data_IF_563943591838
#
_entry.id   IF_563943591838
#
_cell.length_a   1.000
_cell.length_b   1.000
_cell.length_c   1.000
_cell.angle_alpha   90.00
_cell.angle_beta   90.00
_cell.angle_gamma   90.00
#
_symmetry.space_group_name_H-M   'P 1'
#
loop_
_entity.id
_entity.type
_entity.pdbx_description
1 polymer ?
#
# COMPACT_ATOMS: atom_id res chain seq x y z
N UNK A 1 7.49 -21.09 9.17
CA UNK A 1 7.82 -19.83 9.24
C UNK A 1 7.44 -18.65 8.54
N UNK A 2 6.70 -17.74 8.86
CA UNK A 2 5.68 -16.93 7.80
C UNK A 2 6.28 -15.33 8.08
N UNK A 3 6.64 -15.42 6.69
CA UNK A 3 6.94 -13.79 5.69
C UNK A 3 6.06 -13.17 5.49
N UNK A 4 5.64 -11.98 5.32
CA UNK A 4 5.04 -11.47 4.63
C UNK A 4 5.55 -10.25 3.64
N UNK A 5 5.29 -10.40 2.81
CA UNK A 5 4.92 -8.99 1.74
C UNK A 5 3.97 -8.31 2.05
N UNK A 6 3.70 -6.77 1.77
CA UNK A 6 2.53 -5.91 1.73
C UNK A 6 2.85 -5.06 0.77
N UNK A 7 2.12 -5.18 -0.60
CA UNK A 7 2.13 -3.56 -1.51
C UNK A 7 1.52 -2.35 -1.02
N UNK A 8 2.16 -1.31 -0.84
CA UNK A 8 1.81 -0.26 -0.18
C UNK A 8 1.38 0.86 -1.80
N UNK A 9 0.18 0.99 -1.86
CA UNK A 9 -0.61 1.66 -2.24
C UNK A 9 -0.73 1.81 -3.81
N UNK A 10 -0.17 0.49 -4.78
CA UNK A 10 0.40 0.93 -5.99
C UNK A 10 -0.75 0.48 -6.66
N UNK A 11 -1.49 1.98 -7.06
CA UNK A 11 -2.51 2.49 -7.96
C UNK A 11 -2.24 2.96 -8.72
N UNK A 12 -3.11 2.70 -9.95
CA UNK A 12 -2.88 3.83 -11.61
C UNK A 12 -2.65 5.16 -10.73
N UNK A 13 -3.52 5.58 -10.22
CA UNK A 13 -3.24 7.39 -9.56
C UNK A 13 -1.81 7.77 -9.41
N UNK A 14 -1.11 6.73 -8.69
CA UNK A 14 0.21 7.10 -8.07
C UNK A 14 1.02 6.71 -9.45
N UNK A 15 1.00 6.13 -10.51
CA UNK A 15 2.15 5.31 -11.53
C UNK A 15 2.05 6.43 -12.52
N UNK A 16 0.63 6.65 -12.95
CA UNK A 16 0.52 7.36 -14.52
C UNK A 16 -0.87 7.88 -14.20
N UNK A 17 -1.47 8.10 -13.26
CA UNK A 17 -2.52 8.94 -13.42
C UNK A 17 -2.67 10.10 -12.77
N UNK A 18 -3.23 10.79 -11.52
CA UNK A 18 -3.48 11.81 -11.24
C UNK A 18 -2.26 12.68 -10.52
N UNK A 19 -1.75 11.47 -9.48
CA UNK A 19 -0.38 11.68 -8.43
C UNK A 19 0.77 11.10 -8.90
N UNK A 20 0.74 10.50 -10.38
CA UNK A 20 1.81 9.70 -11.36
C UNK A 20 3.31 10.53 -11.25
N UNK A 21 4.10 9.64 -11.47
CA UNK A 21 5.60 10.83 -11.51
C UNK A 21 6.36 9.26 -12.98
N UNK A 22 6.95 9.89 -13.32
CA UNK A 22 7.91 9.16 -14.46
C UNK A 22 9.07 8.00 -13.37
N UNK A 23 9.53 8.38 -12.34
CA UNK A 23 9.94 7.71 -11.15
C UNK A 23 9.10 6.32 -10.79
N UNK A 24 7.55 6.49 -11.01
CA UNK A 24 6.73 5.22 -10.01
C UNK A 24 6.51 4.62 -11.37
N UNK A 25 6.56 4.80 -12.62
CA UNK A 25 6.28 3.95 -14.15
C UNK A 25 7.62 2.95 -13.92
N UNK A 26 8.56 3.27 -13.74
CA UNK A 26 9.72 2.79 -13.72
C UNK A 26 10.23 1.60 -12.62
N UNK A 27 9.50 1.74 -11.79
CA UNK A 27 9.55 0.42 -10.15
C UNK A 27 8.32 -0.94 -11.14
N UNK A 28 7.28 -0.06 -11.81
CA UNK A 28 6.11 -1.33 -11.87
C UNK A 28 6.95 -2.64 -12.34
N UNK A 29 8.04 -3.33 -13.39
CA UNK A 29 8.75 -4.62 -13.69
C UNK A 29 9.44 -5.18 -12.59
N UNK A 30 9.99 -4.54 -11.60
CA UNK A 30 10.66 -4.67 -10.04
C UNK A 30 9.76 -5.18 -8.89
N UNK A 31 8.40 -4.28 -8.76
CA UNK A 31 7.43 -4.60 -7.62
C UNK A 31 6.69 -6.17 -8.16
N UNK A 32 6.40 -5.96 -9.81
CA UNK A 32 5.55 -7.16 -9.92
C UNK A 32 7.18 -8.12 -9.86
N UNK A 33 7.96 -8.59 -10.26
CA UNK A 33 9.02 -9.14 -9.96
C UNK A 33 9.44 -9.94 -8.41
N UNK A 34 9.26 -8.75 -7.56
CA UNK A 34 8.89 -8.87 -6.27
C UNK A 34 8.35 -9.86 -5.74
N UNK A 35 7.10 -9.15 -6.03
CA UNK A 35 5.13 -10.02 -5.64
C UNK A 35 5.43 -11.17 -6.26
N UNK A 36 5.90 -11.72 -7.17
CA UNK A 36 5.96 -13.16 -7.90
C UNK A 36 7.25 -13.80 -7.07
N UNK A 37 7.96 -13.03 -6.23
CA UNK A 37 8.69 -14.43 -4.63
C UNK A 37 7.90 -14.33 -4.04
N UNK A 38 7.13 -14.42 -3.39
CA UNK A 38 6.06 -14.64 -2.44
C UNK A 38 4.45 -15.38 -2.87
N UNK A 39 3.96 -16.31 -2.17
CA UNK A 39 2.88 -17.03 -2.35
C UNK A 39 2.21 -16.15 -2.27
N UNK A 40 0.56 -16.55 -2.74
CA UNK A 40 -0.63 -15.35 -2.63
C UNK A 40 -0.82 -15.42 -1.24
N UNK A 41 -0.76 -16.53 -0.25
CA UNK A 41 -1.30 -16.39 1.09
C UNK A 41 -0.34 -15.75 2.22
N UNK A 42 1.20 -15.12 1.13
CA UNK A 42 1.94 -14.28 2.24
C UNK A 42 2.02 -12.95 1.52
N UNK A 43 0.97 -12.72 0.59
CA UNK A 43 0.90 -11.40 -0.07
C UNK A 43 -0.45 -10.24 0.58
N UNK A 44 -0.30 -9.32 1.09
CA UNK A 44 -1.01 -8.16 1.58
C UNK A 44 -0.74 -7.06 0.61
N UNK A 45 -1.73 -6.56 0.36
CA UNK A 45 -1.39 -4.74 0.33
C UNK A 45 -2.95 -4.00 0.67
N UNK A 46 -2.10 -2.45 0.43
CA UNK A 46 -3.28 -1.36 1.05
C UNK A 46 -3.37 -1.20 -0.45
N UNK A 47 -4.64 -0.18 -0.04
CA UNK A 47 -5.23 0.69 -1.51
C UNK A 47 -5.96 1.64 -0.74
N UNK A 48 -5.26 2.93 -0.81
CA UNK A 48 -5.93 4.52 -1.22
C UNK A 48 -7.09 4.17 -1.33
N UNK A 49 -8.00 4.72 -0.39
CA UNK A 49 -9.78 5.10 -1.20
C UNK A 49 -10.35 6.23 -0.56
N UNK A 50 -10.38 7.10 -1.32
CA UNK A 50 -11.12 8.13 -0.90
C UNK A 50 -12.35 8.30 -1.52
N UNK A 51 -13.73 9.27 -1.15
CA UNK A 51 -14.49 9.63 -1.72
C UNK A 51 -14.87 10.79 -2.21
N UNK A 52 -16.16 11.18 -2.27
CA UNK A 52 -17.08 12.60 -2.66
C UNK A 52 -16.60 13.20 -1.87
N UNK A 53 -16.40 13.25 -0.45
CA UNK A 53 -16.52 14.18 0.27
C UNK A 53 -14.68 14.82 0.50
N UNK A 54 -13.46 13.51 -0.31
CA UNK A 54 -12.01 13.80 -0.30
C UNK A 54 -11.19 15.67 -0.11
N UNK A 55 -12.63 16.57 -0.83
CA UNK A 55 -11.58 17.86 -1.01
C UNK A 55 -12.49 18.56 0.60
N UNK A 56 -12.63 17.96 1.39
CA UNK A 56 -13.75 18.75 2.63
C UNK A 56 -12.54 18.03 3.73
N UNK A 57 -11.64 16.87 3.50
CA UNK A 57 -10.79 16.74 4.74
C UNK A 57 -9.67 17.17 4.77
N UNK A 58 -9.15 17.33 5.68
CA UNK A 58 -7.74 17.82 6.08
C UNK A 58 -6.26 17.39 4.88
N UNK A 59 -6.66 16.06 4.64
CA UNK A 59 -5.59 15.79 3.54
C UNK A 59 -6.26 16.61 1.64
N UNK A 60 -7.51 16.56 1.59
CA UNK A 60 -7.41 17.15 0.44
C UNK A 60 -7.77 18.55 0.63
N UNK A 61 -7.98 19.38 1.90
CA UNK A 61 -7.08 20.80 1.66
C UNK A 61 -6.05 20.56 1.64
N UNK A 62 -4.89 20.39 2.16
CA UNK A 62 -3.40 20.22 1.99
C UNK A 62 -2.83 19.43 0.29
N UNK A 63 -3.56 18.56 -0.15
CA UNK A 63 -3.51 18.36 -1.19
C UNK A 63 -4.68 18.34 -2.25
N UNK A 64 -4.81 19.35 -3.05
CA UNK A 64 -6.44 19.56 -3.75
C UNK A 64 -5.96 18.81 -4.70
N UNK A 65 -6.30 17.31 -4.81
CA UNK A 65 -6.03 16.95 -6.03
C UNK A 65 -6.69 15.19 -5.89
N UNK A 66 -8.17 15.46 -6.81
CA UNK A 66 -8.76 13.62 -6.52
C UNK A 66 -7.53 13.12 -7.03
N UNK A 67 -7.73 12.06 -6.22
CA UNK A 67 -7.41 10.69 -6.61
C UNK A 67 -7.83 9.23 -5.92
N UNK A 68 -7.61 8.09 -6.28
CA UNK A 68 -7.91 7.09 -5.52
C UNK A 68 -9.24 6.89 -5.16
N UNK A 69 -10.15 7.66 -6.18
CA UNK A 69 -11.31 7.29 -5.68
C UNK A 69 -12.03 6.26 -6.04
N UNK A 70 -13.04 6.00 -4.65
CA UNK A 70 -13.60 4.47 -4.87
C UNK A 70 -14.28 3.84 -6.37
N UNK A 71 -13.90 2.75 -6.72
CA UNK A 71 -14.58 2.31 -8.18
C UNK A 71 -14.04 2.70 -9.42
N UNK A 72 -12.81 4.18 -9.40
CA UNK A 72 -12.52 4.41 -10.33
C UNK A 72 -11.41 3.86 -11.18
N UNK A 73 -10.78 4.08 -12.34
CA UNK A 73 -9.98 3.42 -12.85
C UNK A 73 -8.52 3.68 -11.83
N UNK A 74 -8.30 5.16 -11.38
CA UNK A 74 -7.58 5.82 -10.66
C UNK A 74 -7.13 4.79 -9.73
N UNK A 75 -7.98 4.35 -9.01
CA UNK A 75 -8.21 3.48 -7.20
C UNK A 75 -7.75 1.84 -7.81
N UNK A 76 -7.85 1.52 -8.86
CA UNK A 76 -7.41 0.26 -8.86
C UNK A 76 -6.37 -0.17 -8.54
N UNK A 77 -5.72 -0.76 -8.23
CA UNK A 77 -4.12 -1.60 -8.12
C UNK A 77 -4.15 -1.93 -9.79
N UNK A 78 -2.70 -1.46 -9.95
CA UNK A 78 -2.19 -1.55 -11.24
C UNK A 78 -2.01 -2.93 -12.33
N UNK A 79 -2.40 -2.83 -13.04
CA UNK A 79 -2.72 -4.22 -13.97
C UNK A 79 -1.89 -5.71 -13.65
N UNK A 80 -0.83 -5.11 -13.75
CA UNK A 80 0.66 -5.90 -13.65
C UNK A 80 0.74 -6.32 -12.03
N UNK A 81 0.57 -5.68 -11.52
CA UNK A 81 0.68 -6.29 -10.43
C UNK A 81 -0.56 -6.94 -9.49
N UNK A 82 -1.27 -6.92 -10.19
CA UNK A 82 -2.93 -8.02 -9.59
C UNK A 82 -2.33 -9.24 -10.03
N UNK A 83 -1.52 -9.80 -9.11
CA UNK A 83 -1.11 -11.73 -9.37
C UNK A 83 -1.65 -12.00 -7.93
N UNK A 84 -3.14 -11.48 -7.17
CA UNK A 84 -3.38 -12.35 -5.84
C UNK A 84 -2.98 -12.16 -4.63
N UNK A 85 -3.78 -11.63 -4.12
CA UNK A 85 -3.57 -11.14 -2.96
C UNK A 85 -4.19 -12.23 -1.50
N UNK A 86 -3.97 -12.23 -0.29
CA UNK A 86 -4.08 -12.97 0.26
C UNK A 86 -5.40 -11.93 1.28
N UNK A 87 -5.12 -10.47 1.11
CA UNK A 87 -5.88 -9.41 1.73
C UNK A 87 -5.30 -8.29 1.14
N UNK A 88 -6.95 -7.46 0.46
CA UNK A 88 -6.22 -5.80 0.32
C UNK A 88 -7.20 -5.32 1.55
N UNK A 89 -6.28 -4.02 1.97
CA UNK A 89 -6.94 -3.09 3.22
C UNK A 89 -7.34 -1.56 2.16
N UNK A 90 -8.70 -1.83 1.95
CA UNK A 90 -9.19 -0.35 1.96
C UNK A 90 -8.66 0.19 3.35
N UNK A 91 -8.18 2.06 3.05
CA UNK A 91 -7.85 3.09 3.55
C UNK A 91 -8.07 4.38 3.01
N UNK A 92 -8.50 5.48 4.07
CA UNK A 92 -8.40 6.86 4.03
C UNK A 92 -7.36 7.61 4.59
N UNK A 93 -6.92 6.79 4.83
CA UNK A 93 -5.45 7.45 5.53
C UNK A 93 -4.11 6.86 5.37
N UNK A 94 -3.01 7.66 5.66
CA UNK A 94 -1.82 7.37 5.28
C UNK A 94 -1.45 5.39 5.80
N UNK A 95 -1.15 5.42 7.06
CA UNK A 95 -1.22 4.33 7.38
C UNK A 95 -2.36 3.52 7.93
N UNK A 96 -2.57 2.08 7.50
CA UNK A 96 -3.47 1.02 7.61
C UNK A 96 -3.63 0.71 9.37
N UNK A 97 -4.60 1.04 10.01
CA UNK A 97 -4.54 0.11 11.79
C UNK A 97 -5.00 -1.07 11.54
N UNK A 98 -6.01 -1.23 10.75
CA UNK A 98 -6.75 -2.67 10.19
C UNK A 98 -5.35 -3.50 9.91
N UNK A 99 -4.55 -2.83 9.05
CA UNK A 99 -2.97 -3.78 8.30
C UNK A 99 -2.40 -4.10 9.52
N UNK A 100 -1.64 -3.21 10.48
CA UNK A 100 -0.88 -3.45 11.83
C UNK A 100 -1.36 -4.14 12.73
N UNK A 101 -3.09 -4.46 13.11
CA UNK A 101 -3.55 -5.31 13.72
C UNK A 101 -3.69 -6.94 13.33
N UNK A 102 -3.63 -6.69 11.74
CA UNK A 102 -4.13 -8.05 10.97
C UNK A 102 -2.50 -9.09 11.22
N UNK A 103 -1.33 -8.23 11.67
CA UNK A 103 0.07 -8.85 11.15
C UNK A 103 0.61 -9.49 12.26
N UNK A 104 -0.33 -8.37 13.35
CA UNK A 104 -0.07 -8.71 14.86
C UNK A 104 -0.16 -10.09 15.17
N UNK A 105 -1.66 -10.32 14.59
CA UNK A 105 -2.49 -11.62 14.60
C UNK A 105 -2.33 -12.49 14.21
N UNK A 106 -1.52 -12.16 13.56
CA UNK A 106 -0.53 -13.47 12.27
C UNK A 106 0.07 -13.83 13.27
N UNK A 107 1.16 -13.05 13.87
CA UNK A 107 2.42 -13.61 14.90
C UNK A 107 3.17 -14.14 13.50
N UNK A 108 4.02 -13.27 12.97
CA UNK A 108 4.69 -13.50 11.78
C UNK A 108 6.24 -12.81 11.95
N UNK A 109 7.09 -13.56 11.55
CA UNK A 109 8.69 -13.30 11.60
C UNK A 109 9.15 -12.53 10.94
N UNK A 110 8.69 -11.55 9.93
CA UNK A 110 9.15 -10.41 9.08
C UNK A 110 8.38 -10.27 8.32
N UNK A 111 8.08 -8.19 8.01
CA UNK A 111 7.59 -8.34 7.14
C UNK A 111 8.54 -7.18 6.41
N UNK A 112 7.62 -7.40 4.95
CA UNK A 112 8.39 -6.19 4.02
C UNK A 112 7.50 -5.55 3.57
N UNK A 113 7.43 -4.84 2.85
CA UNK A 113 7.28 -3.22 2.37
C UNK A 113 7.13 -3.13 1.40
N UNK A 114 6.84 -2.83 0.36
CA UNK A 114 7.00 -2.37 -1.34
C UNK A 114 5.87 -1.46 -1.91
N UNK A 115 5.95 -0.48 -2.82
CA UNK A 115 5.25 0.30 -2.89
C UNK A 115 6.05 1.72 -3.28
N UNK A 116 4.06 2.68 -2.93
CA UNK A 116 4.43 4.25 -3.15
C UNK A 116 3.54 4.71 -2.19
N UNK A 117 4.12 5.98 -1.59
CA UNK A 117 5.70 6.56 -1.87
C UNK A 117 6.37 6.19 -0.39
N UNK A 118 7.69 6.33 -0.43
CA UNK A 118 8.25 6.08 0.20
C UNK A 118 8.39 6.83 2.01
N UNK A 119 8.14 8.39 1.56
CA UNK A 119 8.19 9.41 2.41
C UNK A 119 6.72 9.94 2.89
N UNK A 120 5.19 8.73 2.71
CA UNK A 120 4.38 8.92 3.14
C UNK A 120 3.90 7.69 3.21
N UNK A 121 2.82 6.86 2.35
CA UNK A 121 2.30 5.66 3.23
C UNK A 121 3.25 4.57 3.38
N UNK A 122 4.37 4.49 2.64
CA UNK A 122 5.01 3.27 3.32
C UNK A 122 5.63 3.69 4.72
N UNK A 123 6.65 4.58 4.90
CA UNK A 123 6.87 4.91 5.85
C UNK A 123 5.92 4.59 7.12
N UNK A 124 4.84 5.50 6.80
CA UNK A 124 3.54 5.76 7.78
C UNK A 124 3.24 3.60 8.28
N UNK A 125 2.85 2.84 6.99
CA UNK A 125 2.61 1.68 7.46
C UNK A 125 3.97 0.83 8.25
N UNK A 126 5.08 0.99 8.19
CA UNK A 126 6.29 0.53 8.61
C UNK A 126 6.20 1.16 10.07
N UNK A 127 5.82 2.50 10.53
CA UNK A 127 5.95 3.02 11.94
C UNK A 127 4.72 2.45 12.25
N UNK A 128 3.95 2.30 11.69
CA UNK A 128 2.72 1.72 12.65
C UNK A 128 2.88 0.04 12.84
N UNK A 129 3.37 -0.89 12.14
CA UNK A 129 4.04 -2.18 12.20
C UNK A 129 5.13 -2.19 13.53
N UNK A 130 6.01 -1.32 13.33
CA UNK A 130 6.53 -1.35 14.42
C UNK A 130 6.54 -0.65 15.90
N UNK A 131 5.87 0.21 15.79
CA UNK A 131 5.06 0.57 16.89
C UNK A 131 4.19 -0.35 17.38
N UNK A 132 3.77 -1.57 16.83
CA UNK A 132 2.31 -2.65 17.24
C UNK A 132 3.11 -3.91 17.39
N UNK A 133 4.56 -3.87 16.91
CA UNK A 133 5.70 -5.41 17.07
C UNK A 133 6.42 -4.70 16.91
N UNK A 134 7.46 -3.85 18.15
CA UNK A 134 8.69 -3.57 18.35
C UNK A 134 9.92 -5.09 17.60
N UNK A 135 9.52 -6.27 17.64
CA UNK A 135 10.92 -6.98 17.57
C UNK A 135 10.84 -7.68 16.15
N UNK A 136 9.58 -7.12 15.71
CA UNK A 136 9.52 -8.03 14.36
C UNK A 136 10.52 -7.10 13.45
N UNK A 137 11.57 -7.80 12.41
CA UNK A 137 11.98 -7.38 11.21
C UNK A 137 11.18 -6.92 10.14
N UNK A 138 11.14 -5.20 9.93
CA UNK A 138 10.50 -4.43 8.90
C UNK A 138 11.58 -3.53 7.94
N UNK A 139 11.35 -4.44 6.57
CA UNK A 139 12.40 -4.12 5.35
C UNK A 139 11.29 -3.12 4.57
N UNK A 140 11.48 -2.06 4.05
CA UNK A 140 11.40 -1.22 3.35
C UNK A 140 12.51 -1.18 1.95
#
# INVERSE_FOLDING_TARGET
MKKLLVLIDFQNDFIDGSLGTAEAQTIVPRVVEKLNTYKESERLATQDTHFEDYLTTQEGKNLPVLHCQKGTKGWEIRKEAQVGFKRVFEKNIFGSIQLAEYIRDERVEQVELIGICTDICVISNALMIKSAMPEIPVYV
#
